data_IF_264822900470
#
_entry.id   IF_264822900470
#
_cell.length_a   1.000
_cell.length_b   1.000
_cell.length_c   1.000
_cell.angle_alpha   90.00
_cell.angle_beta   90.00
_cell.angle_gamma   90.00
#
_symmetry.space_group_name_H-M   'P 1'
#
loop_
_entity.id
_entity.type
_entity.pdbx_description
1 polymer ?
#
# COMPACT_ATOMS: atom_id res chain seq x y z
N UNK A 1 10.81 -27.72 14.13
CA UNK A 1 12.11 -27.15 14.71
C UNK A 1 11.47 -26.36 15.74
N UNK A 2 12.23 -25.92 17.08
CA UNK A 2 11.53 -25.57 18.14
C UNK A 2 12.71 -24.30 18.29
N UNK A 3 12.23 -22.80 17.87
CA UNK A 3 13.03 -21.60 18.43
C UNK A 3 12.22 -20.72 19.45
N UNK A 4 13.07 -20.21 19.91
CA UNK A 4 12.65 -19.12 21.31
C UNK A 4 13.51 -18.16 20.57
N UNK A 5 12.57 -16.93 21.05
CA UNK A 5 13.33 -15.01 20.96
C UNK A 5 12.86 -14.33 21.51
N UNK A 6 13.25 -13.08 22.47
CA UNK A 6 12.57 -12.07 22.86
C UNK A 6 11.48 -11.50 21.93
N UNK A 7 11.61 -11.30 20.43
CA UNK A 7 10.99 -10.84 19.81
C UNK A 7 10.97 -11.33 18.19
N UNK A 8 9.92 -11.97 18.17
CA UNK A 8 9.75 -12.41 16.42
C UNK A 8 8.63 -11.40 15.94
N UNK A 9 9.54 -11.11 14.30
CA UNK A 9 8.82 -10.22 13.51
C UNK A 9 8.27 -11.22 12.13
N UNK A 10 7.04 -10.75 11.77
CA UNK A 10 6.73 -11.45 10.76
C UNK A 10 6.23 -10.77 9.68
N UNK A 11 7.08 -10.92 8.59
CA UNK A 11 7.23 -9.94 7.09
C UNK A 11 8.60 -9.22 7.41
N UNK A 12 9.53 -9.56 5.84
CA UNK A 12 10.52 -8.71 5.88
C UNK A 12 10.22 -7.78 4.74
N UNK A 13 9.16 -6.81 4.75
CA UNK A 13 8.84 -5.39 4.25
C UNK A 13 9.70 -4.88 4.64
N UNK A 14 9.23 -3.35 4.26
CA UNK A 14 9.61 -2.48 5.14
C UNK A 14 9.21 -2.43 6.21
N UNK A 15 8.23 -2.75 6.70
CA UNK A 15 7.80 -2.44 8.08
C UNK A 15 8.98 -3.33 9.09
N UNK A 16 9.08 -4.76 8.45
CA UNK A 16 9.83 -5.66 8.85
C UNK A 16 10.99 -5.31 9.64
N UNK A 17 12.17 -4.93 8.25
CA UNK A 17 13.00 -4.73 8.15
C UNK A 17 13.82 -3.13 9.09
N UNK A 18 12.52 -1.96 9.04
CA UNK A 18 12.62 -0.76 10.07
C UNK A 18 12.46 -1.91 11.63
N UNK A 19 12.05 -1.96 12.17
CA UNK A 19 11.09 -2.99 12.94
C UNK A 19 12.87 -3.83 13.04
N UNK A 20 13.02 -4.38 12.71
CA UNK A 20 14.79 -4.97 12.90
C UNK A 20 15.81 -4.30 13.14
N UNK A 21 15.68 -2.87 12.58
CA UNK A 21 16.77 -2.16 12.39
C UNK A 21 16.83 -1.40 13.94
N UNK A 22 15.51 -1.26 14.51
CA UNK A 22 15.25 -0.64 15.76
C UNK A 22 15.52 -1.51 16.64
N UNK A 23 14.95 -2.66 16.56
CA UNK A 23 15.32 -3.52 17.86
C UNK A 23 16.69 -3.98 17.77
N UNK A 24 17.16 -4.61 17.16
CA UNK A 24 18.95 -4.01 16.74
C UNK A 24 19.79 -3.05 17.65
N UNK A 25 19.39 -2.09 17.31
CA UNK A 25 19.88 -0.50 17.75
C UNK A 25 19.62 -0.58 19.70
N UNK A 26 18.36 -1.42 19.49
CA UNK A 26 18.38 -1.54 21.08
C UNK A 26 18.91 -2.27 21.73
N UNK A 27 19.48 -3.28 21.35
CA UNK A 27 20.39 -4.21 21.64
C UNK A 27 19.28 -5.56 21.88
N UNK A 28 18.11 -5.44 21.43
CA UNK A 28 17.07 -6.14 21.43
C UNK A 28 17.25 -7.73 20.64
N UNK A 29 17.32 -8.46 20.83
CA UNK A 29 17.11 -10.34 20.39
C UNK A 29 16.35 -10.37 19.31
N UNK A 30 15.86 -10.62 18.20
CA UNK A 30 14.74 -11.27 17.12
C UNK A 30 15.19 -12.15 16.24
N UNK A 31 13.87 -12.00 15.78
CA UNK A 31 14.04 -13.08 14.73
C UNK A 31 13.09 -12.65 13.49
N UNK A 32 13.18 -12.02 12.03
CA UNK A 32 12.31 -12.19 11.38
C UNK A 32 12.03 -13.37 10.27
N UNK A 33 10.47 -13.47 10.27
CA UNK A 33 9.85 -14.54 9.16
C UNK A 33 9.38 -14.11 8.54
N UNK A 34 9.57 -14.58 7.14
CA UNK A 34 9.26 -14.66 5.48
C UNK A 34 8.59 -15.21 4.46
N UNK A 35 7.37 -15.22 4.48
CA UNK A 35 6.23 -16.52 3.42
C UNK A 35 7.65 -16.25 2.16
N UNK A 36 7.83 -15.26 1.55
CA UNK A 36 8.41 -15.72 0.59
C UNK A 36 9.87 -15.86 0.16
N UNK A 37 11.07 -16.48 -0.43
CA UNK A 37 11.96 -16.45 -0.90
C UNK A 37 12.93 -15.08 -0.98
N UNK A 38 12.52 -14.16 -0.41
CA UNK A 38 13.10 -13.03 -0.84
C UNK A 38 12.75 -12.17 -0.27
N UNK A 39 13.51 -10.82 0.41
CA UNK A 39 13.07 -9.55 0.90
C UNK A 39 12.46 -8.69 0.39
N UNK A 40 11.23 -7.84 0.83
CA UNK A 40 10.59 -7.32 -0.07
C UNK A 40 10.06 -7.22 -0.93
N UNK A 41 9.24 -8.75 -0.82
CA UNK A 41 8.52 -9.44 -2.43
C UNK A 41 7.89 -8.76 -2.97
N UNK A 42 6.64 -8.13 -1.95
CA UNK A 42 5.73 -7.32 -2.52
C UNK A 42 6.03 -6.10 -3.65
N UNK A 43 7.27 -5.51 -3.14
CA UNK A 43 7.80 -4.66 -3.83
C UNK A 43 7.62 -5.50 -5.54
N UNK A 44 8.87 -6.21 -5.24
CA UNK A 44 9.47 -7.08 -6.41
C UNK A 44 8.26 -7.58 -7.33
N UNK A 45 7.06 -7.38 -7.00
CA UNK A 45 5.71 -8.14 -7.57
C UNK A 45 4.61 -7.07 -8.20
N UNK A 46 5.22 -5.49 -7.65
CA UNK A 46 4.84 -4.65 -8.38
C UNK A 46 4.92 -4.57 -9.86
N UNK A 47 4.03 -3.54 -10.53
CA UNK A 47 4.13 -3.03 -11.96
C UNK A 47 5.46 -1.94 -12.31
N UNK A 48 5.87 -2.42 -13.56
CA UNK A 48 7.58 -2.02 -13.82
C UNK A 48 7.48 -0.54 -13.96
N UNK A 49 6.28 0.37 -13.82
CA UNK A 49 6.22 1.42 -14.08
C UNK A 49 5.82 2.46 -12.62
N UNK A 50 5.88 1.19 -11.25
CA UNK A 50 5.66 2.13 -10.40
C UNK A 50 7.32 2.64 -9.80
N UNK A 51 6.91 4.09 -9.16
CA UNK A 51 7.45 5.02 -8.73
C UNK A 51 6.72 5.47 -7.18
N UNK A 52 7.67 5.73 -6.24
CA UNK A 52 7.17 6.13 -4.59
C UNK A 52 6.37 7.96 -5.35
N UNK A 53 5.28 7.99 -4.93
CA UNK A 53 4.46 9.33 -4.54
C UNK A 53 4.92 9.94 -3.82
N UNK A 54 6.05 9.25 -3.01
CA UNK A 54 6.50 10.21 -1.70
C UNK A 54 7.98 10.31 -2.25
N UNK A 55 8.43 11.92 -1.93
CA UNK A 55 10.05 12.05 -2.06
C UNK A 55 11.13 11.13 -1.41
N UNK A 56 12.06 10.51 -1.79
CA UNK A 56 13.00 10.08 -1.17
C UNK A 56 13.39 10.59 0.20
N UNK A 57 13.56 11.99 0.11
CA UNK A 57 13.65 12.49 1.45
C UNK A 57 12.68 12.42 2.75
N UNK A 58 11.62 12.63 2.75
CA UNK A 58 10.88 11.20 3.44
C UNK A 58 10.05 10.30 3.53
N UNK A 59 11.11 9.24 2.51
CA UNK A 59 11.01 8.07 2.67
C UNK A 59 11.57 7.11 2.69
N UNK A 60 12.78 7.78 3.53
CA UNK A 60 13.53 6.70 3.77
C UNK A 60 13.35 6.36 5.35
N UNK A 61 13.75 5.02 5.37
CA UNK A 61 13.74 3.79 6.72
C UNK A 61 15.12 4.59 7.95
N UNK A 62 14.85 4.22 9.35
CA UNK A 62 15.55 4.70 9.82
C UNK A 62 17.11 4.84 9.62
N UNK A 63 17.34 5.60 9.62
CA UNK A 63 18.93 6.07 10.37
C UNK A 63 19.57 5.43 8.87
N UNK A 64 19.09 5.18 7.44
CA UNK A 64 19.61 4.84 6.20
C UNK A 64 19.03 5.57 5.20
N UNK A 65 19.54 7.02 4.48
CA UNK A 65 18.71 7.22 3.76
C UNK A 65 19.10 6.62 2.18
N UNK A 66 18.11 7.08 1.76
CA UNK A 66 18.74 6.33 -0.05
C UNK A 66 19.38 6.69 -0.49
N UNK A 67 20.69 6.28 -1.61
CA UNK A 67 21.85 6.50 -1.74
C UNK A 67 21.60 7.88 -2.70
N UNK A 68 23.25 8.42 -2.62
CA UNK A 68 23.10 9.74 -3.42
C UNK A 68 22.99 9.42 -4.87
N UNK A 69 22.63 10.49 -5.34
CA UNK A 69 22.16 10.07 -7.27
C UNK A 69 20.19 9.27 -7.22
N UNK A 70 19.79 9.17 -6.22
CA UNK A 70 18.56 8.41 -6.46
C UNK A 70 17.75 9.38 -6.72
N UNK A 71 16.85 9.76 -7.99
CA UNK A 71 16.07 10.37 -8.05
C UNK A 71 15.22 10.94 -6.77
N UNK A 72 14.34 12.04 -7.04
CA UNK A 72 13.24 11.94 -5.82
C UNK A 72 12.27 11.44 -5.83
N UNK A 73 11.49 10.85 -6.52
CA UNK A 73 10.83 9.49 -6.82
C UNK A 73 11.17 8.73 -7.24
N UNK A 74 12.05 7.55 -6.12
CA UNK A 74 12.84 6.39 -6.59
C UNK A 74 11.61 5.55 -7.49
N UNK A 75 12.01 5.01 -8.44
CA UNK A 75 11.74 3.76 -9.08
C UNK A 75 11.76 2.66 -8.03
N UNK A 76 10.28 1.51 -8.72
CA UNK A 76 10.19 0.14 -8.20
C UNK A 76 11.62 -0.54 -7.98
N UNK A 77 12.32 -0.61 -8.56
CA UNK A 77 14.01 -1.15 -8.79
C UNK A 77 14.96 -0.69 -7.95
N UNK A 78 14.70 0.71 -7.69
CA UNK A 78 15.63 1.82 -6.53
C UNK A 78 15.20 1.23 -5.14
N UNK A 79 13.63 1.11 -5.16
CA UNK A 79 13.47 0.94 -3.51
C UNK A 79 13.86 -0.31 -3.54
N UNK A 80 13.52 -1.31 -4.11
CA UNK A 80 14.29 -3.08 -4.31
C UNK A 80 15.55 -2.75 -3.72
N UNK A 81 16.07 -2.11 -4.42
CA UNK A 81 17.84 -2.04 -4.21
C UNK A 81 17.99 -1.55 -3.15
N UNK A 82 17.20 -0.60 -2.44
CA UNK A 82 17.23 0.13 -1.06
C UNK A 82 16.91 -0.79 0.46
N UNK A 83 16.18 -1.44 -0.30
CA UNK A 83 15.64 -2.62 1.05
C UNK A 83 16.99 -3.29 1.24
N UNK A 84 17.37 -4.07 -0.06
CA UNK A 84 18.51 -5.39 -0.05
C UNK A 84 19.47 -4.66 0.39
N UNK A 85 19.96 -3.39 0.51
CA UNK A 85 21.06 -2.47 1.29
C UNK A 85 20.65 -1.76 2.46
N UNK A 86 19.34 -1.78 2.89
CA UNK A 86 18.86 -1.86 4.37
C UNK A 86 19.50 -3.07 5.42
N UNK A 87 19.07 -3.94 4.30
CA UNK A 87 18.82 -5.39 5.39
C UNK A 87 20.55 -5.57 5.88
N UNK A 88 21.37 -5.82 4.46
CA UNK A 88 22.53 -5.62 4.88
C UNK A 88 23.65 -4.44 5.68
N UNK A 89 22.92 -3.09 5.81
CA UNK A 89 23.59 -2.42 6.72
C UNK A 89 23.34 -2.49 7.85
N UNK A 90 21.91 -3.39 8.17
CA UNK A 90 22.21 -3.54 9.58
C UNK A 90 21.99 -5.21 9.71
N UNK A 91 22.47 -5.69 8.62
CA UNK A 91 23.07 -7.10 9.16
C UNK A 91 21.61 -8.11 9.41
N UNK A 92 20.12 -7.66 8.84
CA UNK A 92 19.37 -8.22 8.94
C UNK A 92 19.13 -10.13 8.27
N UNK A 93 18.82 -10.90 8.79
CA UNK A 93 18.81 -12.03 7.42
C UNK A 93 17.80 -12.80 8.43
N UNK A 94 16.34 -12.07 7.59
CA UNK A 94 14.81 -13.13 7.06
C UNK A 94 15.34 -14.72 7.54
N UNK A 95 14.41 -15.55 8.34
CA UNK A 95 14.34 -16.68 7.74
C UNK A 95 13.04 -16.70 6.97
N UNK A 96 13.86 -17.18 5.48
CA UNK A 96 12.84 -17.13 3.92
C UNK A 96 11.85 -18.67 4.01
N UNK A 97 10.45 -18.26 3.33
CA UNK A 97 9.92 -19.53 3.12
C UNK A 97 9.09 -20.04 4.52
N UNK A 98 9.03 -19.17 5.41
CA UNK A 98 8.26 -19.15 6.49
C UNK A 98 6.89 -18.33 6.59
N UNK A 99 5.96 -19.25 5.69
CA UNK A 99 4.81 -19.29 6.09
C UNK A 99 3.98 -19.05 7.58
N UNK A 100 3.74 -17.72 8.08
CA UNK A 100 3.08 -18.10 9.53
C UNK A 100 1.45 -18.61 9.23
N UNK A 101 1.15 -19.81 9.92
CA UNK A 101 -0.11 -19.98 9.80
C UNK A 101 -1.12 -20.04 11.17
N UNK A 102 -0.62 -19.67 12.12
CA UNK A 102 -0.91 -19.27 13.63
C UNK A 102 -0.21 -18.39 14.58
N UNK A 103 -0.75 -17.45 15.31
CA UNK A 103 -0.36 -16.69 16.60
C UNK A 103 -1.01 -16.98 17.80
N UNK A 104 -0.36 -17.40 18.43
CA UNK A 104 -1.59 -17.74 19.91
C UNK A 104 -0.71 -17.53 21.22
N UNK A 105 -0.93 -16.62 22.06
CA UNK A 105 -0.79 -16.29 23.46
C UNK A 105 -0.87 -17.67 24.38
N UNK A 106 -0.15 -18.54 24.98
CA UNK A 106 -0.51 -19.58 25.88
C UNK A 106 0.54 -18.81 27.40
N UNK A 107 0.33 -19.15 28.25
CA UNK A 107 1.09 -19.54 29.45
C UNK A 107 2.01 -17.86 29.42
N UNK A 108 1.26 -16.23 28.88
CA UNK A 108 1.99 -15.64 28.95
C UNK A 108 3.19 -15.18 27.28
N UNK A 109 3.61 -16.67 26.69
CA UNK A 109 4.29 -16.64 25.45
C UNK A 109 3.55 -16.44 24.50
N UNK A 110 3.37 -15.80 23.60
CA UNK A 110 3.66 -15.87 21.79
C UNK A 110 3.72 -17.25 21.58
N UNK A 111 3.51 -17.76 21.03
CA UNK A 111 3.43 -19.27 19.97
C UNK A 111 3.15 -18.92 18.26
N UNK A 112 3.88 -18.91 17.53
CA UNK A 112 4.08 -18.85 16.07
C UNK A 112 4.26 -20.24 15.42
N UNK A 113 3.27 -20.33 14.68
CA UNK A 113 3.34 -21.85 13.66
C UNK A 113 3.52 -21.44 12.49
N UNK A 114 5.19 -21.72 11.74
CA UNK A 114 5.00 -21.85 10.27
C UNK A 114 5.69 -23.41 9.93
N UNK A 115 4.94 -24.22 9.16
CA UNK A 115 4.74 -25.88 8.89
C UNK A 115 5.45 -25.93 10.23
N UNK A 116 6.59 -26.64 10.04
CA UNK A 116 6.58 -27.63 11.01
C UNK A 116 7.49 -27.04 11.87
N UNK A 117 8.21 -25.48 12.16
CA UNK A 117 8.18 -24.68 13.06
C UNK A 117 8.11 -23.86 13.90
N UNK A 118 8.22 -23.90 15.13
CA UNK A 118 7.21 -23.20 15.91
C UNK A 118 8.24 -22.30 16.73
N UNK A 119 8.17 -20.91 16.74
CA UNK A 119 8.52 -19.71 17.24
C UNK A 119 7.67 -20.00 18.85
N UNK A 120 8.60 -19.40 19.89
CA UNK A 120 7.97 -18.69 21.24
C UNK A 120 8.62 -17.65 21.42
N UNK A 121 8.41 -16.57 21.95
CA UNK A 121 8.57 -15.29 21.95
C UNK A 121 7.69 -14.57 22.82
N UNK A 122 8.70 -13.40 23.37
CA UNK A 122 7.71 -12.45 24.62
C UNK A 122 7.16 -11.35 23.60
N UNK A 123 7.69 -11.16 21.93
CA UNK A 123 6.99 -10.28 21.57
C UNK A 123 6.82 -10.27 20.56
N UNK A 124 5.77 -9.94 19.44
CA UNK A 124 4.93 -10.65 18.43
C UNK A 124 5.37 -9.17 17.71
N UNK A 125 5.71 -8.55 16.61
CA UNK A 125 5.40 -7.67 15.66
C UNK A 125 4.99 -8.42 14.09
N UNK A 126 3.14 -8.01 13.91
CA UNK A 126 2.79 -8.37 12.61
C UNK A 126 3.30 -7.15 11.60
N UNK A 127 4.29 -7.36 10.78
CA UNK A 127 4.54 -6.46 9.36
C UNK A 127 4.46 -6.85 8.10
N UNK A 128 3.35 -7.64 7.93
CA UNK A 128 3.01 -8.70 7.26
C UNK A 128 1.93 -7.47 5.61
N UNK A 129 1.98 -5.93 6.39
CA UNK A 129 1.73 -5.23 4.81
C UNK A 129 0.20 -5.06 4.96
N UNK A 130 -0.12 -4.11 4.91
CA UNK A 130 -1.53 -3.56 4.84
C UNK A 130 -2.37 -4.57 3.01
N UNK A 131 -1.15 -4.36 2.17
CA UNK A 131 -1.66 -4.74 0.72
C UNK A 131 -1.28 -6.25 0.40
N UNK A 132 -1.44 -7.09 1.39
CA UNK A 132 -1.56 -9.06 1.01
C UNK A 132 -2.46 -9.55 0.66
N UNK A 133 -3.63 -8.99 0.58
CA UNK A 133 -4.51 -9.99 -0.41
C UNK A 133 -5.59 -9.25 -1.19
N UNK A 134 -5.37 -9.64 -2.55
CA UNK A 134 -6.12 -8.45 -3.60
C UNK A 134 -7.82 -8.78 -3.73
N UNK A 135 -8.19 -7.51 -3.70
CA UNK A 135 -9.70 -7.96 -3.65
C UNK A 135 -9.81 -7.72 -4.66
N UNK A 136 -10.84 -8.58 -5.00
CA UNK A 136 -11.40 -9.07 -6.49
C UNK A 136 -13.01 -8.74 -6.11
N UNK A 137 -13.41 -8.25 -6.95
CA UNK A 137 -15.08 -7.92 -6.32
C UNK A 137 -16.00 -9.08 -7.10
N UNK A 138 -16.99 -9.41 -6.86
CA UNK A 138 -17.92 -10.59 -7.16
C UNK A 138 -18.78 -10.01 -7.71
N UNK A 139 -18.59 -9.83 -9.34
CA UNK A 139 -19.58 -9.23 -9.67
C UNK A 139 -19.89 -10.24 -10.89
N UNK A 140 -21.57 -10.24 -11.19
CA UNK A 140 -22.33 -11.27 -11.53
C UNK A 140 -21.86 -11.30 -12.84
N UNK A 141 -21.79 -12.44 -13.26
CA UNK A 141 -21.20 -12.72 -14.90
C UNK A 141 -20.01 -12.75 -14.92
N UNK A 142 -18.91 -12.57 -14.01
CA UNK A 142 -17.71 -13.14 -14.27
C UNK A 142 -16.76 -14.42 -14.07
N UNK A 143 -17.83 -15.41 -14.39
CA UNK A 143 -17.41 -16.77 -15.22
C UNK A 143 -18.03 -16.78 -16.35
N UNK A 144 -18.46 -16.20 -16.96
CA UNK A 144 -19.04 -15.86 -18.61
C UNK A 144 -17.79 -14.95 -19.26
N UNK A 145 -17.10 -14.09 -18.52
CA UNK A 145 -16.60 -12.85 -19.02
C UNK A 145 -15.85 -13.27 -20.67
N UNK A 146 -15.34 -14.63 -20.51
CA UNK A 146 -14.76 -15.05 -21.28
C UNK A 146 -13.49 -13.61 -22.10
N UNK A 147 -13.07 -12.70 -21.46
CA UNK A 147 -11.91 -12.48 -21.47
C UNK A 147 -10.83 -12.42 -20.55
N UNK A 148 -9.37 -11.94 -20.59
CA UNK A 148 -8.77 -11.51 -19.76
C UNK A 148 -9.27 -10.37 -18.68
N UNK A 149 -9.43 -11.55 -17.05
CA UNK A 149 -9.77 -10.49 -16.11
C UNK A 149 -8.40 -10.88 -14.71
N UNK A 150 -7.84 -9.67 -14.58
CA UNK A 150 -6.49 -10.02 -13.87
C UNK A 150 -6.74 -8.38 -12.82
N UNK A 151 -5.99 -9.01 -11.54
CA UNK A 151 -5.95 -7.82 -10.37
C UNK A 151 -4.43 -7.17 -10.78
N UNK A 152 -4.62 -6.01 -10.37
CA UNK A 152 -3.16 -4.84 -10.52
C UNK A 152 -1.89 -6.01 -9.99
N UNK A 153 -1.93 -6.50 -8.90
CA UNK A 153 -0.88 -7.48 -8.51
C UNK A 153 -0.76 -8.49 -9.31
N UNK A 154 -1.13 -8.62 -10.64
CA UNK A 154 -0.43 -9.84 -11.79
C UNK A 154 -0.61 -9.08 -12.91
N UNK A 155 -0.75 -7.59 -13.01
CA UNK A 155 -0.18 -6.54 -14.03
C UNK A 155 1.32 -6.10 -13.78
N UNK A 156 2.04 -6.45 -15.08
CA UNK A 156 3.22 -6.02 -15.12
C UNK A 156 3.78 -4.67 -15.78
N UNK A 157 2.93 -4.80 -17.21
CA UNK A 157 3.48 -3.40 -18.18
C UNK A 157 1.99 -3.72 -18.98
N UNK A 158 2.08 -2.62 -19.91
CA UNK A 158 1.25 -2.12 -20.68
C UNK A 158 0.92 -3.03 -22.17
N UNK A 159 2.22 -3.52 -22.46
CA UNK A 159 2.87 -4.60 -23.83
C UNK A 159 1.96 -4.92 -24.42
N UNK A 160 1.06 -6.13 -23.43
CA UNK A 160 0.59 -7.39 -23.85
C UNK A 160 -0.65 -6.68 -24.64
N UNK A 161 -1.21 -5.43 -24.22
CA UNK A 161 -1.97 -5.42 -24.08
C UNK A 161 -2.63 -4.20 -25.62
N UNK A 162 -1.29 -3.60 -26.09
CA UNK A 162 -1.50 -3.16 -27.78
C UNK A 162 -2.93 -3.10 -28.26
N UNK A 163 -3.28 -2.29 -29.10
CA UNK A 163 -4.31 -1.87 -29.56
C UNK A 163 -5.62 -2.55 -29.00
N UNK A 164 -5.60 -3.09 -27.83
CA UNK A 164 -6.70 -3.52 -27.22
C UNK A 164 -7.81 -2.66 -26.31
N UNK A 165 -8.63 -2.86 -26.30
CA UNK A 165 -9.85 -2.26 -25.76
C UNK A 165 -9.72 -2.85 -24.12
N UNK A 166 -8.96 -1.50 -23.21
CA UNK A 166 -9.24 -2.23 -21.58
C UNK A 166 -9.50 -1.54 -20.61
N UNK A 167 -10.33 -2.23 -19.93
CA UNK A 167 -11.22 -1.16 -18.55
C UNK A 167 -10.07 -1.23 -17.71
N UNK A 168 -9.76 -0.41 -16.64
CA UNK A 168 -9.48 -0.34 -15.18
C UNK A 168 -10.38 -0.06 -14.66
N UNK A 169 -10.89 -1.22 -13.60
CA UNK A 169 -11.79 -1.35 -12.35
C UNK A 169 -11.28 -0.35 -11.19
N UNK A 170 -11.59 0.68 -11.14
CA UNK A 170 -10.82 2.00 -10.02
C UNK A 170 -10.11 2.82 -10.41
N UNK A 171 -10.41 4.04 -9.50
CA UNK A 171 -9.18 5.18 -9.51
C UNK A 171 -8.54 5.38 -8.18
N UNK A 172 -7.38 4.66 -7.89
CA UNK A 172 -6.63 4.81 -6.71
C UNK A 172 -5.14 5.41 -7.70
N UNK A 173 -4.17 5.11 -6.79
CA UNK A 173 -3.12 5.28 -7.19
C UNK A 173 -2.18 4.56 -8.00
N UNK A 174 -2.57 3.08 -7.97
CA UNK A 174 -2.46 1.97 -9.13
C UNK A 174 -3.16 2.32 -9.43
N UNK A 175 -4.55 2.09 -9.91
CA UNK A 175 -5.80 2.25 -11.35
C UNK A 175 -5.34 3.79 -11.95
N UNK A 176 -4.71 5.01 -12.01
CA UNK A 176 -4.55 5.56 -12.57
C UNK A 176 -2.72 5.69 -12.65
N UNK A 177 -1.87 5.10 -12.28
CA UNK A 177 -0.83 4.36 -12.73
C UNK A 177 -0.72 3.64 -14.05
N UNK A 178 -1.40 2.51 -13.93
CA UNK A 178 -1.72 1.49 -14.88
C UNK A 178 -2.13 1.68 -16.04
N UNK A 179 -3.44 3.10 -15.96
CA UNK A 179 -3.99 3.47 -16.67
C UNK A 179 -3.02 4.66 -17.83
N UNK A 180 -1.89 5.26 -16.88
CA UNK A 180 -0.73 5.84 -18.03
C UNK A 180 -0.13 4.71 -18.81
N UNK A 181 0.31 3.73 -17.69
CA UNK A 181 1.37 2.69 -18.68
C UNK A 181 0.60 1.94 -19.86
N UNK A 182 -1.13 1.54 -19.63
CA UNK A 182 -1.46 0.93 -20.69
C UNK A 182 -1.59 1.82 -22.10
N UNK A 183 -2.05 3.47 -21.56
CA UNK A 183 -2.23 4.51 -22.65
C UNK A 183 -1.07 4.50 -23.38
N UNK A 184 0.02 4.60 -22.61
CA UNK A 184 1.78 4.95 -23.46
C UNK A 184 2.39 3.70 -23.84
N UNK A 185 1.49 2.46 -24.22
CA UNK A 185 2.22 0.96 -24.45
C UNK A 185 0.75 0.78 -25.81
N UNK A 186 0.04 2.13 -25.93
CA UNK A 186 -0.83 2.27 -27.26
C UNK A 186 -2.55 1.19 -26.97
N UNK A 187 -2.15 0.93 -25.34
CA UNK A 187 -3.77 0.40 -25.64
C UNK A 187 -4.98 1.23 -25.54
N UNK A 188 -6.02 1.43 -25.82
CA UNK A 188 -7.48 2.14 -25.87
C UNK A 188 -8.22 2.09 -23.94
N UNK A 189 -7.80 2.86 -23.76
CA UNK A 189 -8.28 3.08 -21.90
C UNK A 189 -9.45 3.37 -21.53
N UNK A 190 -10.07 2.39 -20.48
CA UNK A 190 -11.03 3.12 -19.99
C UNK A 190 -11.08 2.98 -18.40
N UNK A 191 -11.59 4.02 -17.64
CA UNK A 191 -11.56 3.98 -16.07
C UNK A 191 -13.05 3.64 -15.57
N UNK A 192 -12.82 2.84 -15.07
CA UNK A 192 -14.17 2.34 -14.27
C UNK A 192 -14.30 3.13 -12.89
N UNK A 193 -14.58 3.81 -12.18
CA UNK A 193 -15.24 4.87 -11.38
C UNK A 193 -16.19 4.69 -10.37
N UNK A 194 -16.56 4.46 -9.46
CA UNK A 194 -17.73 3.92 -8.01
C UNK A 194 -17.82 4.88 -7.70
N UNK A 195 -17.21 5.26 -6.93
CA UNK A 195 -17.05 6.22 -5.96
C UNK A 195 -16.43 7.53 -5.70
N UNK A 196 -17.14 8.44 -5.14
CA UNK A 196 -16.49 10.02 -5.24
C UNK A 196 -15.05 9.87 -4.53
N UNK A 197 -14.14 10.65 -5.01
CA UNK A 197 -12.34 10.72 -4.53
C UNK A 197 -11.62 12.13 -4.43
N UNK A 198 -10.82 12.26 -3.35
CA UNK A 198 -10.03 13.44 -3.89
C UNK A 198 -9.31 13.12 -4.37
N UNK A 199 -8.38 14.28 -5.05
CA UNK A 199 -7.05 14.21 -5.76
C UNK A 199 -6.60 15.28 -5.10
N UNK A 200 -5.23 15.28 -5.05
CA UNK A 200 -4.13 15.94 -5.27
C UNK A 200 -2.84 15.85 -6.07
N UNK A 201 -2.10 16.60 -6.39
CA UNK A 201 -1.22 16.87 -6.93
C UNK A 201 0.03 16.14 -6.69
N UNK A 202 1.27 15.58 -7.17
CA UNK A 202 2.06 15.05 -6.63
C UNK A 202 3.35 16.34 -6.32
N UNK A 203 3.24 17.19 -6.73
CA UNK A 203 4.02 18.54 -6.36
C UNK A 203 3.69 19.65 -6.36
N UNK A 204 3.49 20.71 -5.89
CA UNK A 204 2.75 22.01 -5.72
C UNK A 204 4.01 23.02 -5.51
N UNK A 205 3.76 23.54 -6.81
CA UNK A 205 5.02 24.83 -7.22
C UNK A 205 6.40 24.25 -6.90
N UNK A 206 6.74 22.81 -7.66
CA UNK A 206 7.99 22.25 -7.59
C UNK A 206 8.52 21.55 -5.84
N UNK A 207 7.36 22.07 -5.44
CA UNK A 207 7.74 21.16 -4.12
C UNK A 207 6.60 19.97 -3.83
N UNK A 208 7.02 18.81 -2.95
CA UNK A 208 6.42 17.71 -2.58
C UNK A 208 5.36 17.90 -1.83
N UNK A 209 4.09 17.24 -2.12
CA UNK A 209 2.78 17.80 -1.93
C UNK A 209 3.01 17.23 0.24
N UNK A 210 3.87 16.38 -0.30
CA UNK A 210 4.19 15.78 1.45
C UNK A 210 4.65 16.18 2.21
N UNK A 211 5.51 17.24 1.87
CA UNK A 211 6.62 18.40 2.45
C UNK A 211 5.30 19.22 2.97
N UNK A 212 4.29 19.53 2.29
CA UNK A 212 3.11 20.14 3.05
C UNK A 212 2.04 19.69 3.67
N UNK A 213 1.94 18.50 3.42
CA UNK A 213 1.29 17.57 4.54
C UNK A 213 1.69 17.28 5.75
N UNK A 214 3.32 17.07 6.23
CA UNK A 214 3.65 17.45 6.75
C UNK A 214 3.72 18.24 7.65
N UNK A 215 3.88 19.47 7.00
CA UNK A 215 3.76 21.00 7.77
C UNK A 215 2.18 21.55 8.09
N UNK A 216 1.54 21.23 7.88
CA UNK A 216 0.02 20.90 7.69
C UNK A 216 -0.22 19.84 9.06
N UNK A 217 0.03 18.55 8.91
CA UNK A 217 -0.19 17.86 9.94
C UNK A 217 -0.12 17.68 11.59
N UNK A 218 0.22 19.09 12.02
CA UNK A 218 0.34 19.97 13.58
C UNK A 218 -1.37 20.71 13.60
N UNK A 219 -1.50 20.62 12.60
CA UNK A 219 -3.21 21.52 12.47
C UNK A 219 -4.44 20.19 12.45
N UNK A 220 -5.28 20.82 13.04
CA UNK A 220 -7.01 20.18 12.93
C UNK A 220 -7.11 19.64 11.59
N UNK A 221 -7.68 18.61 11.31
CA UNK A 221 -7.54 17.72 9.66
C UNK A 221 -8.32 18.83 8.89
N UNK A 222 -9.71 19.45 9.50
CA UNK A 222 -10.43 19.99 8.72
C UNK A 222 -9.32 21.36 8.50
N UNK A 223 -8.97 22.49 9.30
CA UNK A 223 -8.18 23.30 9.14
C UNK A 223 -7.04 23.37 8.21
N UNK A 224 -6.45 21.90 8.05
CA UNK A 224 -5.48 21.76 7.39
C UNK A 224 -6.01 21.52 6.23
N UNK A 225 -6.74 20.91 5.64
CA UNK A 225 -7.66 20.67 4.51
C UNK A 225 -8.12 22.02 3.99
N UNK A 226 -8.57 23.20 4.90
CA UNK A 226 -9.64 24.50 4.36
C UNK A 226 -8.30 25.45 3.95
N UNK A 227 -6.79 24.80 4.40
CA UNK A 227 -6.10 25.85 4.27
C UNK A 227 -5.33 25.45 2.44
N UNK A 228 -5.12 24.08 2.26
CA UNK A 228 -4.52 23.43 1.13
C UNK A 228 -5.33 23.44 -0.23
N UNK A 229 -7.26 23.43 0.60
CA UNK A 229 -8.40 23.64 -0.72
C UNK A 229 -8.02 24.78 -1.76
N UNK A 230 -7.75 26.01 -1.67
CA UNK A 230 -7.52 26.66 -2.63
C UNK A 230 -6.30 26.38 -3.61
N UNK A 231 -5.48 26.01 -3.00
CA UNK A 231 -4.24 25.81 -4.25
C UNK A 231 -4.40 24.53 -4.89
N UNK A 232 -4.63 23.10 -3.82
CA UNK A 232 -5.06 21.99 -4.43
C UNK A 232 -6.28 22.19 -5.69
N UNK A 233 -7.29 23.21 -5.45
CA UNK A 233 -7.94 23.38 -6.42
C UNK A 233 -7.73 24.41 -7.79
N UNK A 234 -6.83 25.47 -7.51
CA UNK A 234 -6.05 25.60 -8.60
C UNK A 234 -5.27 25.16 -10.04
N UNK A 235 -4.38 23.53 -9.19
CA UNK A 235 -3.53 22.97 -9.78
C UNK A 235 -4.48 22.15 -10.29
N UNK A 236 -5.31 21.49 -9.65
CA UNK A 236 -6.14 19.80 -10.23
C UNK A 236 -7.44 20.46 -11.04
N UNK A 237 -7.95 21.98 -10.85
CA UNK A 237 -9.34 21.81 -11.20
C UNK A 237 -10.43 21.20 -10.34
N UNK A 238 -11.80 21.32 -11.43
CA UNK A 238 -13.02 20.76 -11.09
C UNK A 238 -13.09 19.38 -11.76
N UNK A 239 -12.46 18.60 -11.03
CA UNK A 239 -12.69 17.38 -11.74
C UNK A 239 -13.91 16.36 -11.70
N UNK A 240 -15.18 17.24 -11.65
CA UNK A 240 -16.65 16.99 -12.25
C UNK A 240 -16.68 17.04 -13.04
N UNK A 241 -15.93 17.76 -14.34
CA UNK A 241 -15.92 18.30 -15.34
C UNK A 241 -15.00 17.13 -16.36
N UNK A 242 -14.84 16.31 -15.60
CA UNK A 242 -14.07 14.48 -16.25
C UNK A 242 -14.86 13.39 -15.88
N UNK A 243 -15.91 13.67 -15.06
CA UNK A 243 -16.89 12.60 -14.94
C UNK A 243 -16.51 12.23 -13.77
N UNK A 244 -15.59 12.70 -13.01
CA UNK A 244 -15.50 12.12 -11.58
C UNK A 244 -16.20 12.93 -10.35
N UNK A 245 -16.77 12.12 -9.46
CA UNK A 245 -17.38 12.77 -8.31
C UNK A 245 -15.99 12.48 -7.11
N UNK A 246 -16.23 14.62 -6.81
CA UNK A 246 -15.11 14.84 -5.77
C UNK A 246 -15.95 14.11 -4.21
N UNK A 247 -15.20 13.99 -3.06
CA UNK A 247 -15.56 13.79 -1.52
C UNK A 247 -16.14 15.01 -1.24
N UNK A 248 -16.62 15.30 -0.11
CA UNK A 248 -16.93 16.61 0.64
C UNK A 248 -16.38 16.77 1.51
N UNK A 249 -15.34 16.16 2.07
CA UNK A 249 -14.28 16.23 2.73
C UNK A 249 -13.11 16.54 2.10
N UNK A 250 -12.28 17.01 2.61
CA UNK A 250 -10.56 17.25 2.37
C UNK A 250 -9.98 15.88 2.34
N UNK A 251 -8.38 15.99 1.62
CA UNK A 251 -7.60 14.32 1.24
C UNK A 251 -6.90 14.31 2.98
N UNK A 252 -6.38 15.70 3.84
CA UNK A 252 -6.53 14.96 5.06
C UNK A 252 -7.70 14.50 6.06
N UNK A 253 -8.15 14.52 5.99
CA UNK A 253 -9.61 14.52 6.76
C UNK A 253 -10.22 12.93 6.30
N UNK A 254 -9.93 12.85 5.15
CA UNK A 254 -9.98 11.28 4.29
C UNK A 254 -9.18 10.43 4.73
N UNK A 255 -8.03 10.64 4.97
CA UNK A 255 -7.04 9.52 5.02
C UNK A 255 -7.74 9.21 6.54
N UNK A 256 -7.72 10.38 7.89
CA UNK A 256 -7.96 10.07 9.32
C UNK A 256 -9.37 9.56 9.50
N UNK A 257 -9.66 9.50 8.94
CA UNK A 257 -11.24 8.93 9.24
C UNK A 257 -11.79 7.70 8.48
N UNK A 258 -11.07 7.55 7.24
CA UNK A 258 -11.02 6.29 6.04
C UNK A 258 -10.23 5.40 5.60
N UNK A 259 -9.02 5.89 6.33
CA UNK A 259 -7.53 4.88 6.17
C UNK A 259 -7.67 5.02 4.42
N UNK A 260 -7.74 5.73 3.79
CA UNK A 260 -7.85 5.64 2.31
C UNK A 260 -6.90 6.82 1.68
N UNK A 261 -6.13 6.63 1.01
CA UNK A 261 -5.11 7.47 0.32
C UNK A 261 -6.19 8.35 -0.51
N UNK A 262 -5.91 9.76 -1.03
CA UNK A 262 -6.14 10.80 -2.07
C UNK A 262 -5.07 9.80 -2.89
N UNK A 263 -6.40 10.23 -4.64
CA UNK A 263 -5.27 9.80 -5.43
C UNK A 263 -4.38 10.75 -5.82
N UNK A 264 -2.59 10.47 -5.52
CA UNK A 264 -1.72 11.61 -6.38
C UNK A 264 -1.70 11.43 -7.87
N UNK A 265 -2.18 12.20 -8.41
CA UNK A 265 -2.10 12.80 -9.93
C UNK A 265 -1.07 12.80 -10.50
N UNK A 266 -0.05 12.01 -11.30
CA UNK A 266 1.37 11.80 -11.84
C UNK A 266 0.85 11.79 -13.49
N UNK A 267 -0.45 12.53 -13.86
CA UNK A 267 -0.64 12.68 -15.48
C UNK A 267 -2.10 11.86 -15.54
N UNK A 268 -2.78 11.17 -14.85
CA UNK A 268 -3.70 10.27 -15.64
C UNK A 268 -4.95 11.40 -15.68
N UNK A 269 -5.07 12.48 -14.75
CA UNK A 269 -6.26 13.62 -15.20
C UNK A 269 -5.78 14.50 -16.21
N UNK A 270 -5.00 14.59 -17.05
CA UNK A 270 -4.07 15.15 -18.09
C UNK A 270 -4.67 14.05 -19.48
N UNK A 271 -4.43 12.74 -19.14
CA UNK A 271 -4.38 11.96 -20.29
C UNK A 271 -6.28 11.76 -20.16
N UNK A 272 -7.20 12.32 -18.98
CA UNK A 272 -8.26 12.24 -19.24
C UNK A 272 -9.12 13.32 -19.83
N UNK A 273 -8.61 14.58 -19.64
CA UNK A 273 -8.39 15.83 -20.38
C UNK A 273 -8.61 15.74 -21.78
N UNK A 274 -7.73 15.57 -22.53
CA UNK A 274 -7.28 14.84 -24.24
C UNK A 274 -7.63 13.78 -24.17
N UNK A 275 -8.83 13.21 -23.65
CA UNK A 275 -9.97 12.27 -24.38
C UNK A 275 -9.06 10.71 -24.81
N UNK A 276 -7.75 10.65 -23.96
CA UNK A 276 -7.07 10.03 -24.17
C UNK A 276 -7.39 8.75 -23.23
N UNK A 277 -7.80 8.78 -22.34
CA UNK A 277 -8.60 7.89 -21.48
C UNK A 277 -10.05 8.28 -20.65
N UNK A 278 -10.62 7.29 -20.90
CA UNK A 278 -11.93 7.58 -20.75
C UNK A 278 -12.77 6.82 -19.45
N UNK A 279 -13.76 7.56 -18.88
CA UNK A 279 -14.29 8.03 -17.53
C UNK A 279 -15.69 7.25 -17.34
N UNK A 280 -15.74 6.29 -16.60
CA UNK A 280 -16.94 5.07 -16.76
C UNK A 280 -17.52 5.19 -15.31
N UNK A 281 -18.79 4.64 -15.21
CA UNK A 281 -19.44 4.47 -13.66
C UNK A 281 -18.94 2.99 -13.38
N UNK A 282 -19.36 2.91 -12.24
CA UNK A 282 -19.14 1.77 -11.71
C UNK A 282 -19.72 0.25 -12.48
N UNK A 283 -18.73 -0.38 -12.38
CA UNK A 283 -18.78 -2.03 -13.14
C UNK A 283 -20.60 -2.50 -12.06
N UNK A 284 -21.49 -2.88 -13.04
CA UNK A 284 -22.48 -3.83 -12.37
C UNK A 284 -22.40 -5.17 -12.76
N UNK A 285 -22.36 -5.33 -13.49
CA UNK A 285 -22.32 -7.11 -14.48
C UNK A 285 -21.32 -6.88 -15.41
N UNK A 286 -20.95 -8.57 -15.52
CA UNK A 286 -20.11 -8.80 -16.41
C UNK A 286 -20.87 -9.73 -17.46
N UNK A 287 -20.31 -9.69 -19.03
CA UNK A 287 -21.27 -10.53 -19.92
C UNK A 287 -20.58 -11.20 -20.93
N UNK A 288 -20.90 -12.12 -22.05
CA UNK A 288 -20.62 -12.80 -22.47
C UNK A 288 -19.46 -11.97 -23.58
N UNK A 289 -18.43 -12.84 -24.07
CA UNK A 289 -17.61 -11.89 -24.87
C UNK A 289 -16.75 -10.66 -24.60
N UNK A 290 -16.75 -10.19 -23.38
CA UNK A 290 -16.03 -9.92 -23.06
C UNK A 290 -17.46 -8.19 -22.55
N UNK A 291 -18.47 -8.43 -22.50
CA UNK A 291 -19.61 -7.17 -22.37
C UNK A 291 -19.10 -6.57 -20.74
N UNK A 292 -19.64 -5.41 -20.82
CA UNK A 292 -19.35 -4.30 -18.88
C UNK A 292 -20.50 -3.72 -19.36
N UNK A 293 -21.37 -4.29 -18.07
CA UNK A 293 -22.73 -3.53 -17.69
C UNK A 293 -22.75 -2.50 -16.64
N UNK A 294 -22.65 -1.46 -17.02
CA UNK A 294 -21.69 -0.28 -15.91
C UNK A 294 -23.12 0.18 -15.06
N UNK A 295 -23.33 1.27 -13.99
CA UNK A 295 -24.73 1.60 -12.88
C UNK A 295 -25.54 2.04 -13.67
N UNK A 296 -24.95 3.00 -15.06
CA UNK A 296 -26.00 3.73 -15.86
C UNK A 296 -26.62 2.78 -16.57
N UNK A 297 -26.13 1.91 -17.05
CA UNK A 297 -26.90 0.55 -17.65
C UNK A 297 -26.14 0.43 -19.01
N UNK A 298 -25.80 1.24 -19.24
CA UNK A 298 -24.91 1.37 -20.58
C UNK A 298 -23.82 0.00 -20.58
N UNK A 299 -23.79 -0.55 -21.49
CA UNK A 299 -22.90 -1.93 -22.37
C UNK A 299 -21.85 -1.07 -23.23
N UNK A 300 -20.61 -1.88 -22.38
CA UNK A 300 -19.32 -1.73 -23.24
C UNK A 300 -18.23 -2.87 -23.56
N UNK A 301 -17.92 -3.03 -24.50
CA UNK A 301 -17.27 -4.44 -24.81
C UNK A 301 -15.46 -4.12 -24.25
N UNK A 302 -15.07 -5.26 -23.68
CA UNK A 302 -13.55 -4.71 -23.45
C UNK A 302 -12.48 -6.12 -23.86
N UNK A 303 -11.67 -6.23 -24.41
CA UNK A 303 -10.48 -7.13 -24.03
C UNK A 303 -10.14 -7.55 -23.15
N UNK A 304 -9.87 -6.82 -22.21
CA UNK A 304 -9.12 -6.75 -20.90
C UNK A 304 -9.91 -5.79 -19.76
N UNK A 305 -9.87 -6.45 -18.32
CA UNK A 305 -10.04 -5.95 -17.06
C UNK A 305 -9.14 -6.03 -16.25
N UNK A 306 -8.26 -4.70 -15.95
CA UNK A 306 -7.61 -4.86 -14.73
C UNK A 306 -7.86 -4.43 -13.46
N UNK A 307 -8.27 -5.11 -12.60
CA UNK A 307 -8.55 -4.90 -10.97
C UNK A 307 -7.89 -4.09 -10.44
N UNK A 308 -8.18 -2.85 -10.46
CA UNK A 308 -7.16 -1.71 -9.55
C UNK A 308 -7.96 -1.46 -8.05
N UNK A 309 -8.86 -2.67 -7.17
CA UNK A 309 -9.79 -2.58 -6.73
C UNK A 309 -8.81 -2.70 -5.14
N UNK A 310 -7.82 -2.66 -5.26
CA UNK A 310 -7.16 -2.88 -3.84
C UNK A 310 -7.19 -4.21 -3.14
N UNK A 311 -6.33 -4.13 -2.16
CA UNK A 311 -6.21 -4.93 -0.90
C UNK A 311 -6.89 -5.21 0.35
N UNK A 312 -6.73 -6.42 0.95
CA UNK A 312 -6.98 -6.43 2.11
C UNK A 312 -5.76 -7.16 3.02
N UNK A 313 -5.48 -6.74 4.30
CA UNK A 313 -4.62 -6.89 5.16
C UNK A 313 -4.18 -8.63 5.56
N UNK A 314 -5.74 -9.05 5.58
CA UNK A 314 -5.47 -10.61 4.98
C UNK A 314 -5.15 -11.38 6.87
N UNK A 315 -4.88 -10.52 7.73
CA UNK A 315 -4.84 -11.04 8.94
C UNK A 315 -5.68 -11.90 9.59
N UNK A 316 -6.48 -12.10 9.58
CA UNK A 316 -7.45 -12.87 9.30
C UNK A 316 -7.06 -14.83 9.57
N UNK A 317 -5.86 -14.68 8.81
CA UNK A 317 -5.34 -16.27 7.95
C UNK A 317 -4.42 -16.42 9.04
N UNK A 318 -4.11 -15.86 10.10
CA UNK A 318 -3.03 -16.44 10.80
C UNK A 318 -3.02 -15.93 12.75
N UNK A 319 -4.14 -14.87 12.68
CA UNK A 319 -4.53 -14.12 13.95
C UNK A 319 -5.77 -14.67 14.50
N UNK A 320 -6.38 -14.74 15.45
CA UNK A 320 -7.64 -15.05 15.98
C UNK A 320 -8.33 -13.43 15.64
N UNK A 321 -10.11 -13.42 15.46
CA UNK A 321 -10.68 -12.11 14.98
C UNK A 321 -10.49 -10.75 16.06
N UNK A 322 -10.23 -10.76 17.37
CA UNK A 322 -9.59 -10.35 18.49
C UNK A 322 -8.82 -9.68 18.47
N UNK A 323 -7.64 -10.54 17.64
CA UNK A 323 -6.35 -9.86 17.48
C UNK A 323 -6.16 -9.05 16.61
N UNK A 324 -7.19 -9.41 15.37
CA UNK A 324 -7.21 -8.72 14.25
C UNK A 324 -7.32 -7.39 14.20
N UNK A 325 -8.35 -6.93 15.47
CA UNK A 325 -8.56 -5.34 15.90
C UNK A 325 -8.01 -4.89 16.18
N UNK A 326 -6.28 -5.29 16.71
CA UNK A 326 -5.59 -4.24 17.44
C UNK A 326 -4.51 -3.58 16.34
N UNK A 327 -5.00 -4.08 15.14
CA UNK A 327 -3.97 -3.67 14.15
C UNK A 327 -3.99 -2.12 14.28
N UNK A 328 -4.58 -1.21 14.95
CA UNK A 328 -4.90 0.67 14.70
C UNK A 328 -4.58 0.53 16.36
N UNK A 329 -3.99 0.09 16.83
CA UNK A 329 -3.92 0.20 19.05
C UNK A 329 -2.55 0.15 19.07
N UNK A 330 -1.89 0.96 20.57
CA UNK A 330 -0.57 0.70 21.01
C UNK A 330 -0.72 -0.71 21.36
N UNK A 331 0.68 -1.80 21.31
CA UNK A 331 0.74 -2.97 21.18
C UNK A 331 0.34 -3.45 22.89
N UNK A 332 -0.59 -4.79 23.08
CA UNK A 332 -1.11 -4.96 24.05
C UNK A 332 -0.49 -6.32 24.03
N UNK A 333 0.03 -7.05 25.19
CA UNK A 333 0.28 -8.53 25.93
C UNK A 333 1.27 -8.93 24.91
N UNK A 334 2.28 -7.49 24.40
CA UNK A 334 3.50 -8.05 23.91
C UNK A 334 3.14 -7.87 22.14
N UNK A 335 1.71 -8.01 21.57
CA UNK A 335 1.60 -8.30 20.37
C UNK A 335 1.39 -5.90 19.86
N UNK A 336 2.39 -6.26 18.55
CA UNK A 336 2.40 -4.96 18.04
C UNK A 336 2.27 -5.23 16.63
N UNK A 337 1.58 -3.97 16.03
CA UNK A 337 1.44 -4.19 13.97
C UNK A 337 2.32 -2.84 13.57
N UNK A 338 2.94 -3.09 12.67
CA UNK A 338 3.44 -2.53 12.02
C UNK A 338 3.47 -2.16 10.47
N UNK A 339 3.21 -0.85 9.62
CA UNK A 339 2.62 -0.47 9.01
C UNK A 339 1.52 -0.77 8.24
N UNK A 340 0.59 -0.52 9.25
CA UNK A 340 -1.20 -0.61 8.69
C UNK A 340 -1.91 0.40 9.04
N UNK A 341 -1.19 1.53 9.82
CA UNK A 341 -1.88 2.91 9.85
C UNK A 341 -1.51 3.65 8.67
N UNK A 342 -2.57 4.34 7.88
CA UNK A 342 -2.21 5.16 7.29
C UNK A 342 -2.12 6.37 7.51
N UNK A 343 -0.97 6.93 6.84
CA UNK A 343 -0.19 8.41 7.36
C UNK A 343 -0.42 9.45 6.59
N UNK A 344 -1.30 10.73 6.92
CA UNK A 344 -0.65 11.81 5.68
C UNK A 344 0.42 11.80 5.23
N UNK A 345 1.66 11.91 6.24
CA UNK A 345 3.15 12.28 6.30
C UNK A 345 3.68 11.14 5.40
N UNK A 346 3.11 10.03 4.68
CA UNK A 346 3.92 8.82 4.30
C UNK A 346 3.77 7.93 4.89
N UNK A 347 3.29 6.50 4.07
CA UNK A 347 3.26 5.29 4.67
C UNK A 347 5.32 4.99 4.83
N UNK A 348 6.15 4.76 4.24
CA UNK A 348 7.51 4.29 4.45
C UNK A 348 7.70 5.45 5.70
N UNK A 349 7.38 6.58 6.04
CA UNK A 349 7.85 7.10 7.29
C UNK A 349 7.38 6.90 8.33
N UNK A 350 5.79 7.12 7.67
CA UNK A 350 4.67 6.19 9.44
C UNK A 350 5.60 5.01 10.05
N UNK A 351 5.96 4.15 9.07
CA UNK A 351 6.64 2.76 9.03
C UNK A 351 8.00 2.97 10.27
N UNK A 352 8.55 4.11 9.57
CA UNK A 352 9.84 4.55 10.42
C UNK A 352 9.50 4.84 11.39
N UNK A 353 9.00 5.93 12.38
CA UNK A 353 7.73 6.26 12.89
C UNK A 353 7.31 5.21 14.65
N UNK A 354 6.75 4.44 13.97
CA UNK A 354 5.88 3.09 14.92
C UNK A 354 6.94 1.91 14.83
N UNK A 355 7.84 2.00 13.78
CA UNK A 355 9.22 0.82 14.76
C UNK A 355 10.37 1.38 15.64
N UNK A 356 10.30 2.76 15.38
CA UNK A 356 11.05 3.53 16.78
C UNK A 356 10.22 3.12 17.84
N UNK A 357 8.95 3.48 17.81
CA UNK A 357 8.07 3.31 18.84
C UNK A 357 8.20 2.09 19.75
N UNK A 358 7.82 1.23 18.91
CA UNK A 358 7.32 -0.31 18.93
C UNK A 358 8.94 -0.83 19.48
N UNK A 359 10.28 -0.40 19.16
CA UNK A 359 11.45 -0.58 20.19
C UNK A 359 11.38 -0.62 21.32
N UNK A 360 11.12 0.97 21.68
CA UNK A 360 11.20 1.93 22.47
C UNK A 360 10.11 1.28 23.71
N UNK A 361 9.42 0.95 23.09
CA UNK A 361 8.46 0.51 24.25
C UNK A 361 8.54 -0.61 25.09
N UNK A 362 8.91 -1.98 23.80
CA UNK A 362 9.81 -3.12 24.36
C UNK A 362 10.99 -3.01 25.49
N UNK A 363 12.10 -2.19 25.25
CA UNK A 363 13.02 -2.19 25.77
C UNK A 363 12.22 -1.10 27.44
N UNK A 364 11.14 -0.91 27.26
CA UNK A 364 10.55 -0.15 28.52
C UNK A 364 10.05 -1.17 29.38
N UNK A 365 8.99 -1.78 28.59
CA UNK A 365 8.40 -2.91 29.71
C UNK A 365 9.42 -4.45 30.20
N UNK A 366 10.89 -4.88 29.24
CA UNK A 366 11.83 -5.50 29.72
C UNK A 366 12.81 -5.15 30.99
N UNK A 367 12.61 -3.85 31.24
CA UNK A 367 13.39 -3.09 32.54
C UNK A 367 12.78 -3.65 33.85
N UNK A 368 13.69 -4.79 34.67
CA UNK A 368 13.12 -4.72 36.01
C UNK A 368 12.40 -3.46 36.71
N UNK A 369 11.53 -3.02 37.43
CA UNK A 369 10.97 -2.62 38.04
C UNK A 369 11.85 -2.45 39.22
#
# INVERSE_FOLDING_TARGET
MERQCEALVIGAGPAGLAVGACLRRCGVPFQIVEQAGTIGASWRQHYDRLHLHTDRGHSALPWLDFPKGTPRYPSRDQVIAYLDQYAEHFGIVPHLGQLVERVQLRAGQWITTSGTSVYRSKHVIVATGYNAVPHRPDWPGREIFGRRLLHSSEYRNGKAFRGQDVLVAGLGNSGGEIAIDLCEHGARVALAVRSALNVIPREILGLPVLALSIALSRLPPRLADALAAPLIRLIVGDISTLGLRKLPVGPITQIETTSKVPLIDIGTLRLVREGRIAVLGGVRALGHGGDVTFDDGSVRRFDAIVLATGYRPGLEKFLEPGLCAMSGTPGQDGLYFCGFRISPTGMLRGIGVEARWIANDIVSKGRPQ
#
